data_IF_138301637358
#
_entry.id   IF_138301637358
#
_cell.length_a   1.000
_cell.length_b   1.000
_cell.length_c   1.000
_cell.angle_alpha   90.00
_cell.angle_beta   90.00
_cell.angle_gamma   90.00
#
_symmetry.space_group_name_H-M   'P 1'
#
loop_
_entity.id
_entity.type
_entity.pdbx_description
1 polymer ?
#
# COMPACT_ATOMS: atom_id res chain seq x y z
N UNK A 1 -62.58 31.57 20.26
CA UNK A 1 -61.63 31.60 18.80
C UNK A 1 -62.53 31.47 17.38
N UNK A 2 -62.06 32.14 16.22
CA UNK A 2 -63.17 32.32 15.43
C UNK A 2 -62.35 30.71 14.51
N UNK A 3 -63.78 31.03 13.88
CA UNK A 3 -63.75 29.34 13.34
C UNK A 3 -62.34 28.86 12.35
N UNK A 4 -61.82 29.60 11.85
CA UNK A 4 -60.51 29.15 10.89
C UNK A 4 -59.01 28.76 11.77
N UNK A 5 -59.47 29.05 13.26
CA UNK A 5 -58.29 28.73 14.22
C UNK A 5 -58.65 27.12 14.79
N UNK A 6 -59.89 27.15 14.79
CA UNK A 6 -60.20 25.77 14.97
C UNK A 6 -59.46 24.61 13.78
N UNK A 7 -60.42 25.27 12.80
CA UNK A 7 -59.76 24.51 11.14
C UNK A 7 -58.47 24.16 11.28
N UNK A 8 -57.17 25.30 11.46
CA UNK A 8 -56.56 25.07 10.98
C UNK A 8 -55.60 24.23 12.28
N UNK A 9 -56.18 24.03 13.57
CA UNK A 9 -55.46 23.35 15.17
C UNK A 9 -55.75 21.73 14.35
N UNK A 10 -56.77 21.68 13.69
CA UNK A 10 -57.37 20.15 13.20
C UNK A 10 -56.80 19.39 12.47
N UNK A 11 -55.96 20.32 11.00
CA UNK A 11 -55.36 20.20 10.08
C UNK A 11 -53.88 19.48 10.57
N UNK A 12 -53.34 20.58 11.14
CA UNK A 12 -51.94 20.38 11.93
C UNK A 12 -51.65 19.24 12.51
N UNK A 13 -52.77 18.67 13.39
CA UNK A 13 -52.62 17.64 14.10
C UNK A 13 -53.24 16.27 13.51
N UNK A 14 -53.76 15.91 12.04
CA UNK A 14 -54.07 15.26 11.34
C UNK A 14 -52.79 15.05 10.63
N UNK A 15 -51.99 16.03 10.26
CA UNK A 15 -50.55 15.93 9.79
C UNK A 15 -49.56 15.69 10.08
N UNK A 16 -49.33 15.92 11.56
CA UNK A 16 -48.82 15.52 13.00
C UNK A 16 -49.11 13.83 12.98
N UNK A 17 -49.95 13.26 12.73
CA UNK A 17 -50.45 11.91 13.26
C UNK A 17 -50.02 11.15 12.47
N UNK A 18 -50.29 11.65 10.62
CA UNK A 18 -50.29 10.99 9.21
C UNK A 18 -48.15 11.17 9.50
N UNK A 19 -47.88 12.32 10.01
CA UNK A 19 -46.18 11.80 9.62
C UNK A 19 -45.26 11.26 10.72
N UNK A 20 -46.08 11.17 12.32
CA UNK A 20 -45.62 9.76 12.96
C UNK A 20 -45.71 8.64 12.49
N UNK A 21 -47.12 8.30 12.05
CA UNK A 21 -47.11 7.22 11.05
C UNK A 21 -45.55 6.63 10.12
N UNK A 22 -46.11 7.82 9.15
CA UNK A 22 -45.04 7.45 8.05
C UNK A 22 -43.43 6.94 8.66
N UNK A 23 -43.25 8.11 10.05
CA UNK A 23 -41.51 7.65 10.28
C UNK A 23 -41.60 6.15 10.92
N UNK A 24 -42.57 5.84 11.86
CA UNK A 24 -42.82 4.77 12.23
C UNK A 24 -42.73 2.93 11.47
N UNK A 25 -43.71 3.58 10.22
CA UNK A 25 -43.13 2.77 9.07
C UNK A 25 -41.92 2.51 8.33
N UNK A 26 -41.24 3.73 8.38
CA UNK A 26 -39.91 3.82 7.69
C UNK A 26 -39.30 2.77 8.40
N UNK A 27 -39.13 3.62 9.66
CA UNK A 27 -38.29 2.41 10.76
C UNK A 27 -38.68 0.68 10.35
N UNK A 28 -39.78 0.80 10.75
CA UNK A 28 -40.57 -0.66 10.51
C UNK A 28 -39.18 -1.35 8.59
N UNK A 29 -39.61 -0.69 8.24
CA UNK A 29 -38.83 -0.77 6.77
C UNK A 29 -36.97 -1.19 6.72
N UNK A 30 -36.45 -0.21 7.20
CA UNK A 30 -35.38 -0.05 7.72
C UNK A 30 -34.68 -1.22 8.41
N UNK A 31 -35.60 -1.50 9.30
CA UNK A 31 -35.40 -2.77 10.04
C UNK A 31 -35.42 -4.02 8.96
N UNK A 32 -35.98 -4.28 8.37
CA UNK A 32 -36.61 -5.55 7.48
C UNK A 32 -34.87 -5.42 6.38
N UNK A 33 -34.63 -3.73 5.82
CA UNK A 33 -33.93 -4.18 5.20
C UNK A 33 -32.49 -4.29 5.44
N UNK A 34 -31.92 -4.09 6.62
CA UNK A 34 -31.32 -4.18 7.61
C UNK A 34 -30.63 -5.96 7.96
N UNK A 35 -31.81 -6.50 8.43
CA UNK A 35 -31.86 -7.86 8.22
C UNK A 35 -31.24 -8.78 7.20
N UNK A 36 -32.18 -8.06 5.80
CA UNK A 36 -31.71 -8.65 4.65
C UNK A 36 -30.74 -8.65 4.28
N UNK A 37 -29.52 -7.46 4.65
CA UNK A 37 -28.28 -6.48 4.12
C UNK A 37 -27.30 -7.74 4.84
N UNK A 38 -27.93 -8.32 6.65
CA UNK A 38 -27.09 -9.20 7.39
C UNK A 38 -27.68 -10.31 6.63
N UNK A 39 -28.50 -11.01 6.09
CA UNK A 39 -28.85 -12.24 5.52
C UNK A 39 -27.59 -12.51 4.11
N UNK A 40 -28.04 -11.73 3.36
CA UNK A 40 -26.95 -11.42 2.15
C UNK A 40 -25.56 -11.00 2.45
N UNK A 41 -25.17 -10.00 3.60
CA UNK A 41 -23.72 -10.21 3.66
C UNK A 41 -23.11 -11.27 4.03
N UNK A 42 -23.47 -12.36 5.17
CA UNK A 42 -23.49 -14.03 5.32
C UNK A 42 -23.44 -14.81 3.67
N UNK A 43 -23.97 -14.62 2.89
CA UNK A 43 -24.10 -15.58 1.60
C UNK A 43 -22.75 -15.00 0.99
N UNK A 44 -22.62 -13.84 0.78
CA UNK A 44 -21.46 -13.12 0.32
C UNK A 44 -20.19 -13.55 0.50
N UNK A 45 -20.49 -13.35 1.81
CA UNK A 45 -18.62 -13.44 2.70
C UNK A 45 -18.25 -15.00 2.38
N UNK A 46 -19.26 -15.82 2.41
CA UNK A 46 -18.58 -17.51 2.60
C UNK A 46 -18.41 -17.71 0.88
N UNK A 47 -19.41 -17.37 0.31
CA UNK A 47 -19.33 -17.75 -1.41
C UNK A 47 -17.73 -16.71 -2.38
N UNK A 48 -17.92 -15.48 -2.05
CA UNK A 48 -17.10 -14.49 -2.56
C UNK A 48 -15.82 -14.78 -2.52
N UNK A 49 -15.56 -14.67 -1.14
CA UNK A 49 -13.93 -14.89 -0.73
C UNK A 49 -13.46 -16.09 -0.79
N UNK A 50 -14.18 -17.15 -1.07
CA UNK A 50 -13.72 -18.83 -1.35
C UNK A 50 -13.66 -18.78 -2.87
N UNK A 51 -14.19 -17.87 -3.68
CA UNK A 51 -14.23 -17.92 -5.05
C UNK A 51 -12.78 -16.94 -5.27
N UNK A 52 -13.06 -15.95 -4.88
CA UNK A 52 -11.49 -14.76 -4.69
C UNK A 52 -10.34 -15.21 -4.29
N UNK A 53 -10.39 -16.24 -3.50
CA UNK A 53 -9.28 -16.80 -2.76
C UNK A 53 -8.36 -18.08 -3.55
N UNK A 54 -9.41 -18.79 -4.67
CA UNK A 54 -9.44 -19.71 -5.44
C UNK A 54 -8.84 -19.10 -6.76
N UNK A 55 -9.29 -17.90 -7.20
CA UNK A 55 -9.09 -17.03 -8.54
C UNK A 55 -7.70 -16.43 -8.22
N UNK A 56 -7.20 -16.21 -7.30
CA UNK A 56 -6.09 -15.68 -6.64
C UNK A 56 -4.64 -16.48 -6.56
N UNK A 57 -5.05 -17.82 -6.32
CA UNK A 57 -4.16 -18.82 -6.37
C UNK A 57 -4.39 -19.51 -7.75
N UNK A 58 -5.48 -19.55 -8.33
CA UNK A 58 -4.66 -19.99 -9.99
C UNK A 58 -4.21 -18.91 -10.73
N UNK A 59 -4.28 -17.76 -10.14
CA UNK A 59 -3.38 -16.83 -11.15
C UNK A 59 -1.75 -16.66 -10.68
N UNK A 60 -1.61 -16.29 -9.10
CA UNK A 60 -0.46 -16.41 -8.70
C UNK A 60 0.42 -17.97 -9.29
N UNK A 61 0.10 -19.12 -8.89
CA UNK A 61 1.10 -20.19 -9.17
C UNK A 61 1.73 -19.94 -10.69
N UNK A 62 0.97 -19.69 -11.75
CA UNK A 62 1.85 -19.88 -13.03
C UNK A 62 2.30 -18.18 -13.38
N UNK A 63 1.94 -17.05 -12.34
CA UNK A 63 3.00 -15.89 -12.46
C UNK A 63 4.38 -16.16 -11.90
N UNK A 64 4.38 -17.13 -10.53
CA UNK A 64 4.73 -17.54 -9.89
C UNK A 64 6.21 -18.18 -10.39
N UNK A 65 5.99 -19.16 -10.78
CA UNK A 65 6.82 -20.24 -12.22
C UNK A 65 7.43 -19.41 -12.94
N UNK A 66 6.40 -18.43 -13.38
CA UNK A 66 7.24 -17.87 -14.85
C UNK A 66 8.32 -16.62 -14.36
N UNK A 67 8.11 -16.44 -13.02
CA UNK A 67 9.00 -15.61 -12.59
C UNK A 67 10.39 -16.19 -11.69
N UNK A 68 9.78 -17.45 -11.32
CA UNK A 68 11.47 -18.38 -10.69
C UNK A 68 12.19 -18.66 -12.10
N UNK A 69 11.70 -18.74 -13.29
CA UNK A 69 12.19 -19.15 -14.75
C UNK A 69 13.10 -18.00 -15.09
N UNK A 70 12.43 -16.69 -14.94
CA UNK A 70 13.36 -15.83 -15.26
C UNK A 70 14.08 -15.39 -14.24
N UNK A 71 14.20 -15.86 -12.92
CA UNK A 71 15.31 -15.54 -12.30
C UNK A 71 16.21 -16.30 -12.25
N UNK A 72 16.09 -17.79 -12.81
CA UNK A 72 16.78 -18.44 -12.98
C UNK A 72 17.99 -18.11 -14.29
N UNK A 73 17.20 -17.08 -15.15
CA UNK A 73 17.66 -16.59 -16.35
C UNK A 73 18.40 -15.56 -15.83
N UNK A 74 18.02 -14.70 -15.03
CA UNK A 74 18.79 -13.77 -14.79
C UNK A 74 19.60 -13.46 -13.74
N UNK A 75 19.99 -14.52 -13.18
CA UNK A 75 21.11 -15.17 -12.03
C UNK A 75 22.34 -14.70 -12.56
N UNK A 76 22.69 -14.18 -13.92
CA UNK A 76 23.82 -14.02 -14.68
C UNK A 76 23.67 -12.51 -15.37
N UNK A 77 22.76 -12.06 -15.42
CA UNK A 77 22.16 -10.44 -15.61
C UNK A 77 22.48 -9.47 -14.45
N UNK A 78 23.38 -8.48 -14.52
CA UNK A 78 23.48 -7.69 -14.30
C UNK A 78 22.53 -6.68 -14.07
N UNK A 79 22.02 -6.50 -12.75
CA UNK A 79 20.25 -5.94 -12.83
C UNK A 79 19.97 -4.91 -13.67
N UNK A 80 20.91 -4.24 -13.89
CA UNK A 80 20.82 -2.75 -15.05
C UNK A 80 20.86 -2.14 -14.32
N UNK A 81 20.03 -1.91 -12.86
CA UNK A 81 19.95 -1.16 -11.88
C UNK A 81 20.92 -1.14 -11.08
N UNK A 82 21.13 0.47 -10.75
CA UNK A 82 22.55 0.61 -9.70
C UNK A 82 22.20 0.30 -8.52
N UNK A 83 23.14 -0.93 -7.49
CA UNK A 83 23.15 -1.69 -6.17
C UNK A 83 23.92 -0.35 -5.54
N UNK A 84 23.90 -0.35 -4.24
CA UNK A 84 24.82 -0.13 -3.32
C UNK A 84 25.91 -0.91 -2.61
N UNK A 85 27.00 -0.91 -2.59
CA UNK A 85 28.33 -1.28 -1.99
C UNK A 85 28.89 -0.65 -0.94
N UNK A 86 28.92 -1.11 0.78
CA UNK A 86 29.35 -0.66 1.27
C UNK A 86 30.73 -0.67 1.26
N UNK A 87 31.69 -0.16 1.61
CA UNK A 87 33.22 0.09 1.90
C UNK A 87 33.76 -1.10 3.13
N UNK A 88 34.85 -2.03 2.79
CA UNK A 88 34.95 -3.30 3.95
C UNK A 88 36.52 -2.74 4.26
N UNK A 89 37.05 -3.65 4.87
CA UNK A 89 38.46 -3.82 5.10
C UNK A 89 39.30 -4.33 3.91
N UNK A 90 38.51 -5.34 3.35
CA UNK A 90 38.81 -6.21 2.47
C UNK A 90 38.92 -5.15 1.15
N UNK A 91 37.84 -4.31 1.01
CA UNK A 91 37.62 -3.55 -0.74
C UNK A 91 37.28 -2.02 0.12
N UNK A 92 38.33 -1.04 -0.34
CA UNK A 92 38.42 0.24 -0.19
C UNK A 92 38.35 0.63 1.02
N UNK A 93 39.55 -0.07 1.80
CA UNK A 93 39.54 0.19 2.78
C UNK A 93 39.56 1.89 3.54
N UNK A 94 40.44 2.22 2.47
CA UNK A 94 40.67 4.07 2.75
C UNK A 94 39.22 4.62 2.89
N UNK A 95 38.22 4.34 2.38
CA UNK A 95 37.31 5.04 2.35
C UNK A 95 35.95 5.02 3.11
N UNK A 96 36.68 4.19 4.40
CA UNK A 96 35.70 3.14 5.39
C UNK A 96 35.57 4.73 6.41
N UNK A 97 34.44 5.27 6.15
CA UNK A 97 33.30 6.70 6.99
C UNK A 97 33.88 7.61 6.19
N UNK A 98 34.59 7.49 4.84
CA UNK A 98 34.13 8.72 4.30
C UNK A 98 33.00 9.25 3.22
N UNK A 99 32.62 10.64 3.71
CA UNK A 99 31.83 11.50 3.56
C UNK A 99 31.41 11.49 1.88
N UNK A 100 32.40 11.46 1.12
CA UNK A 100 32.43 11.09 -0.53
C UNK A 100 32.57 9.81 -1.09
N UNK A 101 32.33 8.81 -0.31
CA UNK A 101 31.92 7.21 -0.46
C UNK A 101 30.81 7.34 -1.28
N UNK A 102 30.52 7.11 -2.56
CA UNK A 102 29.53 7.09 -3.26
C UNK A 102 29.21 5.55 -3.67
N UNK A 103 29.84 4.48 -4.07
CA UNK A 103 29.18 3.19 -3.45
C UNK A 103 28.22 2.63 -4.44
N UNK A 104 28.34 2.96 -5.67
CA UNK A 104 27.12 2.53 -6.54
C UNK A 104 27.99 1.78 -7.64
N UNK A 105 27.32 0.30 -7.83
CA UNK A 105 27.79 -0.21 -9.16
C UNK A 105 26.79 -0.06 -10.34
N UNK A 106 27.35 0.52 -11.62
CA UNK A 106 26.35 0.51 -12.55
C UNK A 106 27.34 -0.10 -13.65
N UNK A 107 26.20 -1.72 -14.28
CA UNK A 107 26.79 -2.15 -15.45
C UNK A 107 27.98 -3.11 -14.97
N UNK A 108 27.83 -3.86 -13.37
CA UNK A 108 28.71 -4.29 -13.26
C UNK A 108 29.74 -3.70 -12.57
N UNK A 109 30.34 -2.49 -12.48
CA UNK A 109 31.26 -1.51 -12.17
C UNK A 109 31.18 -0.90 -11.13
N UNK A 110 31.50 -1.28 -9.97
CA UNK A 110 32.01 0.12 -8.99
C UNK A 110 32.34 1.09 -8.99
N UNK A 111 31.64 2.21 -8.81
CA UNK A 111 31.99 3.48 -8.73
C UNK A 111 31.95 3.89 -6.90
N UNK A 112 33.30 3.99 -6.66
CA UNK A 112 33.93 4.35 -5.28
C UNK A 112 33.37 5.85 -5.24
N UNK A 113 34.37 6.14 -5.52
CA UNK A 113 33.86 7.79 -5.30
C UNK A 113 33.98 8.83 -6.49
N UNK A 114 33.59 10.27 -6.30
CA UNK A 114 34.15 11.15 -8.09
C UNK A 114 35.43 11.26 -7.92
N UNK A 115 36.15 11.36 -6.55
CA UNK A 115 37.49 11.95 -6.80
C UNK A 115 38.28 10.20 -7.55
N UNK A 116 38.13 9.55 -6.69
CA UNK A 116 38.78 8.36 -7.35
C UNK A 116 37.72 6.98 -7.64
N UNK A 117 37.41 6.96 -8.64
CA UNK A 117 36.67 6.16 -9.05
C UNK A 117 37.05 4.85 -8.66
N UNK A 118 37.82 4.18 -8.78
CA UNK A 118 37.87 2.73 -8.34
C UNK A 118 38.41 2.26 -6.88
N UNK A 119 38.39 3.77 -6.09
CA UNK A 119 39.13 3.81 -5.01
C UNK A 119 40.51 3.73 -4.96
N UNK A 120 41.11 4.52 -3.51
CA UNK A 120 42.84 4.94 -3.05
C UNK A 120 43.04 3.43 -2.60
N UNK A 121 44.04 2.78 -3.08
CA UNK A 121 45.19 2.23 -2.83
C UNK A 121 46.05 2.05 -1.34
N UNK A 122 46.55 3.17 -1.07
CA UNK A 122 47.00 2.98 0.37
C UNK A 122 46.39 3.40 1.52
N UNK A 123 46.82 3.39 2.42
CA UNK A 123 45.58 3.44 4.15
C UNK A 123 45.12 4.05 4.24
N UNK A 124 45.30 5.69 3.50
CA UNK A 124 44.44 6.42 4.19
C UNK A 124 44.36 7.47 2.28
N UNK A 125 43.40 7.91 2.66
CA UNK A 125 42.83 8.92 1.34
C UNK A 125 43.16 10.39 1.23
N UNK A 126 43.72 11.11 0.01
CA UNK A 126 44.35 12.34 1.07
C UNK A 126 43.27 13.34 0.84
N UNK A 127 41.26 12.26 0.12
CA UNK A 127 40.12 13.33 0.02
C UNK A 127 39.51 12.67 1.02
N UNK A 128 40.12 12.46 2.18
CA UNK A 128 38.81 12.17 3.05
C UNK A 128 38.41 12.95 4.17
N UNK A 129 37.26 13.05 3.98
CA UNK A 129 36.66 13.77 5.13
C UNK A 129 35.24 13.06 5.68
N UNK A 130 35.28 13.45 7.12
CA UNK A 130 34.12 13.09 7.83
C UNK A 130 32.82 13.82 8.06
N UNK A 131 31.93 13.15 8.35
CA UNK A 131 30.71 14.21 8.44
C UNK A 131 30.77 14.86 9.69
N UNK A 132 31.21 16.21 9.69
CA UNK A 132 31.10 16.88 11.31
C UNK A 132 29.00 16.68 11.82
N UNK A 133 29.27 16.29 12.86
CA UNK A 133 28.18 16.02 13.63
C UNK A 133 27.80 16.78 14.06
#
# INVERSE_FOLDING_TARGET
MEQWQKDFIEIVETVADEVERFFLGMGEMVDAIFDLTEEITEQVHSNIITEVDRCLQDLAEPMMEAYCDLEEVMADIDPGFPYSVEPTAEKNPACMGCTHYHGQVYGGNLLVCAMHPHGYEDEICPDWEKEEC
#
